data_IF_230336716980
#
_entry.id   IF_230336716980
#
_cell.length_a   1.000
_cell.length_b   1.000
_cell.length_c   1.000
_cell.angle_alpha   90.00
_cell.angle_beta   90.00
_cell.angle_gamma   90.00
#
_symmetry.space_group_name_H-M   'P 1'
#
loop_
_entity.id
_entity.type
_entity.pdbx_description
1 polymer ?
#
# COMPACT_ATOMS: atom_id res chain seq x y z
N UNK A 1 -13.74 -0.33 25.22
CA UNK A 1 -14.47 0.41 24.05
C UNK A 1 -14.13 -0.33 23.06
N UNK A 2 -15.38 -0.40 22.37
CA UNK A 2 -15.23 -0.91 20.99
C UNK A 2 -15.24 0.43 19.50
N UNK A 3 -14.04 -0.02 18.73
CA UNK A 3 -13.71 1.27 17.68
C UNK A 3 -13.68 0.37 16.64
N UNK A 4 -14.81 0.85 15.84
CA UNK A 4 -14.63 0.60 14.44
C UNK A 4 -14.45 1.18 13.26
N UNK A 5 -13.66 2.55 13.14
CA UNK A 5 -13.26 3.25 12.58
C UNK A 5 -12.54 2.90 11.26
N UNK A 6 -11.22 1.98 11.43
CA UNK A 6 -10.12 1.37 10.64
C UNK A 6 -9.45 0.27 11.48
N UNK A 7 -9.31 -0.50 10.86
CA UNK A 7 -8.02 -1.89 11.43
C UNK A 7 -6.81 -1.19 11.85
N UNK A 8 -6.50 0.27 11.30
CA UNK A 8 -5.22 1.04 11.45
C UNK A 8 -5.41 1.14 13.27
N UNK A 9 -6.13 0.78 13.83
CA UNK A 9 -6.37 1.40 15.24
C UNK A 9 -6.48 0.17 16.27
N UNK A 10 -5.15 -1.24 15.77
CA UNK A 10 -4.75 -2.05 16.12
C UNK A 10 -3.82 -1.52 17.24
N UNK A 11 -3.63 -2.04 18.56
CA UNK A 11 -2.56 -2.25 19.13
C UNK A 11 -1.59 -3.50 19.39
N UNK A 12 -0.28 -3.27 19.56
CA UNK A 12 0.41 -4.47 19.76
C UNK A 12 -0.22 -5.60 20.86
N UNK A 13 0.01 -6.53 20.29
CA UNK A 13 -0.06 -7.78 21.49
C UNK A 13 0.86 -8.12 22.05
N UNK A 14 0.94 -8.85 23.87
CA UNK A 14 1.84 -8.60 24.68
C UNK A 14 2.68 -9.63 23.95
N UNK A 15 2.61 -10.77 23.31
CA UNK A 15 3.97 -10.96 22.69
C UNK A 15 4.31 -10.78 21.57
N UNK A 16 3.60 -9.67 20.84
CA UNK A 16 4.08 -9.01 19.75
C UNK A 16 5.15 -7.74 20.78
N UNK A 17 4.99 -7.68 21.54
CA UNK A 17 5.54 -6.19 22.39
C UNK A 17 6.79 -6.79 23.05
N UNK A 18 6.76 -8.29 23.57
CA UNK A 18 7.90 -9.20 23.89
C UNK A 18 8.96 -9.82 23.15
N UNK A 19 8.56 -9.96 21.68
CA UNK A 19 8.96 -10.09 20.70
C UNK A 19 10.20 -8.97 20.28
N UNK A 20 9.49 -7.47 20.23
CA UNK A 20 9.65 -6.16 19.94
C UNK A 20 11.28 -6.09 20.94
N UNK A 21 11.02 -6.53 22.19
CA UNK A 21 11.49 -5.92 23.15
C UNK A 21 13.05 -6.66 23.10
N UNK A 22 13.19 -7.85 22.72
CA UNK A 22 13.96 -8.95 22.84
C UNK A 22 15.16 -9.06 21.07
N UNK A 23 14.09 -8.24 20.25
CA UNK A 23 14.51 -8.32 18.62
C UNK A 23 16.17 -7.40 18.78
N UNK A 24 17.10 -8.08 18.31
CA UNK A 24 18.53 -7.76 17.86
C UNK A 24 18.31 -6.79 16.89
N UNK A 25 18.73 -5.27 17.29
CA UNK A 25 19.14 -4.16 16.14
C UNK A 25 20.38 -3.72 15.75
N UNK A 26 20.73 -3.08 14.74
CA UNK A 26 21.25 -2.37 14.11
C UNK A 26 21.35 -0.75 13.49
N UNK A 27 22.50 -0.60 12.85
CA UNK A 27 21.93 0.92 12.02
C UNK A 27 21.45 -0.08 10.37
N UNK A 28 20.05 0.56 9.96
CA UNK A 28 19.51 0.02 8.55
C UNK A 28 20.11 0.34 7.45
N UNK A 29 20.76 1.87 7.46
CA UNK A 29 21.34 2.64 7.04
C UNK A 29 23.08 1.79 6.67
N UNK A 30 23.26 1.18 7.19
CA UNK A 30 24.64 0.51 6.93
C UNK A 30 23.79 -0.94 6.38
N UNK A 31 23.13 -1.34 6.40
CA UNK A 31 22.63 -3.08 6.56
C UNK A 31 22.67 -3.74 7.82
N UNK A 32 23.28 -3.34 8.53
CA UNK A 32 23.45 -3.82 9.87
C UNK A 32 22.47 -4.24 11.08
N UNK A 33 21.15 -4.00 10.62
CA UNK A 33 19.93 -4.08 11.44
C UNK A 33 19.52 -6.11 11.01
N UNK A 34 19.83 -6.86 12.23
CA UNK A 34 19.30 -8.18 11.95
C UNK A 34 18.18 -8.43 11.69
N UNK A 35 17.28 -7.65 12.15
CA UNK A 35 15.81 -8.09 12.60
C UNK A 35 15.22 -7.19 11.15
N UNK A 36 15.43 -5.96 10.64
CA UNK A 36 14.86 -5.35 9.68
C UNK A 36 15.56 -6.48 8.01
N UNK A 37 16.90 -7.09 8.35
CA UNK A 37 17.05 -8.09 7.20
C UNK A 37 16.46 -9.50 7.34
N UNK A 38 16.13 -9.82 8.38
CA UNK A 38 15.27 -10.98 8.50
C UNK A 38 14.24 -10.76 7.89
N UNK A 39 13.27 -9.64 8.54
CA UNK A 39 12.09 -9.30 7.70
C UNK A 39 11.80 -9.35 6.49
N UNK A 40 12.92 -8.39 5.64
CA UNK A 40 12.99 -8.83 4.51
C UNK A 40 13.10 -9.63 3.78
N UNK A 41 14.24 -10.35 3.83
CA UNK A 41 14.09 -11.97 3.52
C UNK A 41 13.10 -12.58 3.28
N UNK A 42 12.56 -12.68 4.83
CA UNK A 42 11.22 -13.70 4.93
C UNK A 42 9.84 -13.24 3.88
N UNK A 43 9.64 -12.10 3.84
CA UNK A 43 8.93 -11.34 2.88
C UNK A 43 9.09 -11.67 1.34
N UNK A 44 10.26 -11.47 0.96
CA UNK A 44 10.85 -11.70 -0.53
C UNK A 44 10.39 -13.19 -0.92
N UNK A 45 11.07 -14.40 0.04
CA UNK A 45 11.03 -15.55 -0.07
C UNK A 45 9.14 -16.06 0.11
N UNK A 46 8.63 -15.35 1.06
CA UNK A 46 7.08 -15.80 0.71
C UNK A 46 6.37 -15.11 -0.11
N UNK A 47 6.82 -14.41 -0.90
CA UNK A 47 6.26 -13.65 -1.74
C UNK A 47 7.05 -14.25 -3.32
N UNK A 48 7.39 -15.30 -3.21
CA UNK A 48 8.62 -15.45 -4.52
C UNK A 48 9.54 -14.10 -5.22
N UNK A 49 9.94 -13.34 -4.58
CA UNK A 49 10.49 -12.07 -5.16
C UNK A 49 12.21 -12.00 -4.70
N UNK A 50 12.43 -11.58 -5.37
CA UNK A 50 14.37 -11.45 -5.15
C UNK A 50 14.58 -10.57 -3.81
N UNK A 51 13.91 -9.45 -3.85
CA UNK A 51 13.91 -8.67 -2.37
C UNK A 51 12.55 -7.51 -2.28
N UNK A 52 12.91 -7.37 -0.84
CA UNK A 52 12.03 -6.45 -0.27
C UNK A 52 12.49 -5.41 0.68
N UNK A 53 11.15 -4.40 1.05
CA UNK A 53 12.17 -2.99 1.51
C UNK A 53 11.07 -3.14 2.82
N UNK A 54 11.68 -2.56 4.00
CA UNK A 54 11.34 -2.27 4.89
C UNK A 54 10.60 -0.64 4.91
N UNK A 55 9.76 -0.38 4.78
CA UNK A 55 9.00 1.36 5.02
C UNK A 55 8.23 1.66 6.17
N UNK A 56 8.07 2.55 6.44
CA UNK A 56 7.74 3.43 7.75
C UNK A 56 5.84 3.43 7.76
N UNK A 57 5.63 3.68 6.39
CA UNK A 57 4.09 3.54 5.97
C UNK A 57 3.87 3.27 4.84
N UNK A 58 2.59 2.99 4.75
CA UNK A 58 2.00 2.32 3.01
C UNK A 58 2.07 3.35 1.83
N UNK A 59 2.39 4.52 2.76
CA UNK A 59 2.21 5.44 1.59
C UNK A 59 3.37 5.83 1.40
N UNK A 60 4.74 5.50 2.32
CA UNK A 60 6.17 5.93 1.49
C UNK A 60 6.12 4.83 0.77
N UNK A 61 6.05 3.58 0.76
CA UNK A 61 5.70 1.96 -0.11
C UNK A 61 5.48 2.58 -1.44
N UNK A 62 4.18 2.92 -1.51
CA UNK A 62 4.01 3.17 -3.40
C UNK A 62 4.36 3.95 -3.60
N UNK A 63 4.92 5.48 -3.03
CA UNK A 63 5.78 6.97 -3.47
C UNK A 63 6.86 6.04 -4.19
N UNK A 64 7.62 5.54 -2.79
CA UNK A 64 8.93 4.58 -3.69
C UNK A 64 8.52 3.32 -4.91
N UNK A 65 7.79 3.00 -4.75
CA UNK A 65 7.27 2.09 -6.00
C UNK A 65 7.34 3.05 -6.93
N UNK A 66 6.28 3.76 -7.11
CA UNK A 66 5.86 4.94 -8.39
C UNK A 66 7.57 5.16 -8.78
N UNK A 67 8.29 6.21 -7.56
CA UNK A 67 9.41 6.49 -8.30
C UNK A 67 10.81 5.61 -8.67
N UNK A 68 10.35 4.37 -8.74
CA UNK A 68 11.18 3.19 -9.33
C UNK A 68 10.98 2.65 -10.33
N UNK A 69 9.75 3.05 -10.74
CA UNK A 69 9.02 2.04 -11.78
C UNK A 69 8.58 3.31 -12.81
N UNK A 70 8.51 4.49 -12.90
CA UNK A 70 8.19 5.55 -13.14
C UNK A 70 9.25 6.80 -13.16
N UNK A 71 10.11 7.18 -14.23
CA UNK A 71 10.92 8.48 -14.61
C UNK A 71 10.34 9.91 -15.07
N UNK A 72 11.10 10.57 -14.38
CA UNK A 72 10.37 11.93 -14.46
C UNK A 72 8.96 12.37 -16.06
N UNK A 73 8.08 12.44 -16.21
CA UNK A 73 7.46 12.67 -17.20
C UNK A 73 6.52 11.40 -17.73
N UNK A 74 6.93 10.23 -17.21
CA UNK A 74 6.42 9.36 -17.20
C UNK A 74 4.92 9.05 -16.15
N UNK A 75 3.88 7.88 -17.09
CA UNK A 75 2.83 8.18 -16.95
C UNK A 75 2.29 6.60 -15.79
N UNK A 76 1.31 6.63 -14.60
CA UNK A 76 1.13 5.10 -14.73
C UNK A 76 -0.67 5.22 -14.38
N UNK A 77 -0.91 4.07 -15.01
CA UNK A 77 -2.89 4.06 -15.15
C UNK A 77 -2.91 3.17 -13.86
N UNK A 78 -3.80 4.27 -13.43
CA UNK A 78 -4.37 4.14 -11.65
C UNK A 78 -6.08 4.39 -11.63
N UNK A 79 -6.46 3.06 -10.25
CA UNK A 79 -8.40 3.70 -10.59
C UNK A 79 -8.43 5.03 -9.84
N UNK A 80 -9.22 5.40 -10.07
CA UNK A 80 -9.89 6.96 -9.39
C UNK A 80 -10.01 7.10 -8.16
N UNK A 81 -10.63 5.67 -7.04
CA UNK A 81 -10.43 5.56 -5.67
C UNK A 81 -9.66 4.89 -5.25
N UNK A 82 -8.32 4.99 -6.01
CA UNK A 82 -7.10 4.26 -5.33
C UNK A 82 -6.35 4.95 -4.29
N UNK A 83 -5.73 4.33 -3.38
CA UNK A 83 -4.79 4.81 -2.59
C UNK A 83 -4.17 5.83 -2.55
N UNK A 84 -2.73 5.26 -3.64
CA UNK A 84 -1.82 5.91 -4.19
C UNK A 84 -2.26 7.19 -5.22
N UNK A 85 -3.36 7.55 -5.48
CA UNK A 85 -3.94 8.29 -6.50
C UNK A 85 -4.57 9.70 -5.73
N UNK A 86 -5.46 9.08 -4.48
CA UNK A 86 -6.74 9.70 -3.89
C UNK A 86 -6.15 10.04 -2.47
N UNK A 87 -5.74 9.34 -1.62
CA UNK A 87 -5.44 10.00 -0.78
C UNK A 87 -4.37 10.05 -0.13
N UNK A 88 -2.75 9.90 -0.64
CA UNK A 88 -1.61 9.99 -0.57
C UNK A 88 -1.22 11.34 -0.67
N UNK A 89 -2.28 12.71 -0.91
CA UNK A 89 -1.61 13.86 -1.16
C UNK A 89 -1.61 14.07 -2.71
N UNK A 90 -1.17 13.21 -3.74
CA UNK A 90 -0.78 13.13 -5.16
C UNK A 90 0.61 13.52 -4.96
N UNK A 91 1.69 12.30 -4.60
CA UNK A 91 2.88 12.66 -3.70
C UNK A 91 4.08 11.88 -5.02
N UNK A 92 3.19 11.25 -6.09
CA UNK A 92 3.18 10.75 -7.32
C UNK A 92 3.40 11.74 -7.99
N UNK A 93 2.97 12.44 -8.20
CA UNK A 93 2.66 14.16 -8.74
C UNK A 93 3.36 14.96 -8.52
N UNK A 94 3.42 15.38 -7.26
CA UNK A 94 3.96 16.41 -6.54
C UNK A 94 5.44 16.36 -6.31
N UNK A 95 5.96 15.38 -6.15
CA UNK A 95 7.26 15.08 -5.47
C UNK A 95 8.12 14.13 -6.46
N UNK A 96 7.39 12.99 -7.46
CA UNK A 96 7.99 12.36 -8.31
C UNK A 96 7.48 13.01 -9.83
N UNK A 97 7.08 13.83 -9.99
CA UNK A 97 6.79 14.37 -11.32
C UNK A 97 6.60 13.24 -12.38
N UNK A 98 5.72 12.16 -11.55
CA UNK A 98 4.65 11.71 -12.51
C UNK A 98 3.81 11.61 -12.96
N UNK A 99 2.85 11.73 -13.98
CA UNK A 99 2.02 11.81 -14.99
C UNK A 99 0.43 10.40 -14.22
N UNK A 100 -0.77 11.10 -13.84
CA UNK A 100 -1.26 9.62 -13.16
C UNK A 100 -2.62 9.85 -14.26
N UNK A 101 -2.88 8.58 -15.23
CA UNK A 101 -3.91 8.02 -15.87
C UNK A 101 -4.57 7.88 -15.06
N UNK A 102 -5.58 8.20 -14.10
CA UNK A 102 -6.97 7.91 -12.91
C UNK A 102 -7.95 7.50 -14.26
N UNK A 103 -8.43 6.53 -13.91
CA UNK A 103 -9.58 5.34 -14.49
C UNK A 103 -10.87 5.43 -13.80
N UNK A 104 -12.33 5.50 -14.11
CA UNK A 104 -13.36 5.18 -12.64
C UNK A 104 -13.75 3.99 -13.57
N UNK A 105 -13.84 2.83 -12.56
CA UNK A 105 -14.35 1.79 -12.57
C UNK A 105 -16.00 1.67 -12.93
N UNK A 106 -15.82 1.42 -14.11
CA UNK A 106 -17.34 1.11 -14.58
C UNK A 106 -17.87 -0.39 -14.14
N UNK A 107 -18.25 0.09 -12.40
CA UNK A 107 -19.00 -0.90 -12.07
C UNK A 107 -19.80 -1.39 -12.99
N UNK A 108 -20.06 -2.65 -14.20
CA UNK A 108 -21.67 -2.80 -14.56
C UNK A 108 -22.50 -3.00 -13.48
N UNK A 109 -23.19 -1.87 -13.52
CA UNK A 109 -25.03 -2.33 -12.42
C UNK A 109 -25.16 -3.28 -13.42
N UNK A 110 -25.25 -4.42 -12.65
CA UNK A 110 -26.19 -5.61 -12.78
C UNK A 110 -27.40 -5.14 -11.85
N UNK A 111 -28.02 -3.85 -12.87
CA UNK A 111 -29.28 -3.81 -11.82
C UNK A 111 -29.92 -4.78 -12.22
N UNK A 112 -30.48 -5.34 -11.32
CA UNK A 112 -31.44 -6.79 -11.35
C UNK A 112 -32.81 -5.78 -12.00
N UNK A 113 -33.08 -6.61 -13.61
CA UNK A 113 -34.01 -6.50 -14.41
C UNK A 113 -34.95 -7.31 -13.82
N UNK A 114 -35.69 -6.41 -13.05
CA UNK A 114 -37.52 -6.57 -12.78
C UNK A 114 -37.73 -5.40 -12.31
N UNK A 115 -38.66 -4.65 -12.34
CA UNK A 115 -39.71 -5.08 -13.44
C UNK A 115 -39.75 -3.92 -14.30
N UNK A 116 -40.37 -4.88 -15.50
CA UNK A 116 -41.19 -3.54 -16.82
C UNK A 116 -42.17 -4.41 -16.82
N UNK A 117 -43.47 -3.80 -15.96
CA UNK A 117 -44.94 -3.85 -16.47
C UNK A 117 -44.86 -2.68 -17.31
N UNK A 118 -45.42 -2.62 -18.17
CA UNK A 118 -46.36 -3.72 -19.04
C UNK A 118 -47.89 -3.02 -18.74
N UNK A 119 -47.96 -1.65 -19.80
CA UNK A 119 -49.51 -1.33 -20.60
C UNK A 119 -50.35 -0.73 -19.18
N UNK A 120 -50.53 0.05 -18.93
CA UNK A 120 -51.40 0.81 -20.18
C UNK A 120 -51.30 2.59 -19.55
#
# INVERSE_FOLDING_TARGET
MIDLRSDTVTRPSRAMLEAMMAAPVGDDVYGDDPTVNALQHYAAALSGKEAALFLPTGTQANLVALLSHCERGEEYIVGQGAHNYLYEAGGAAVLGSISAAAHRCRRRRYAAAGERGGKD
#
